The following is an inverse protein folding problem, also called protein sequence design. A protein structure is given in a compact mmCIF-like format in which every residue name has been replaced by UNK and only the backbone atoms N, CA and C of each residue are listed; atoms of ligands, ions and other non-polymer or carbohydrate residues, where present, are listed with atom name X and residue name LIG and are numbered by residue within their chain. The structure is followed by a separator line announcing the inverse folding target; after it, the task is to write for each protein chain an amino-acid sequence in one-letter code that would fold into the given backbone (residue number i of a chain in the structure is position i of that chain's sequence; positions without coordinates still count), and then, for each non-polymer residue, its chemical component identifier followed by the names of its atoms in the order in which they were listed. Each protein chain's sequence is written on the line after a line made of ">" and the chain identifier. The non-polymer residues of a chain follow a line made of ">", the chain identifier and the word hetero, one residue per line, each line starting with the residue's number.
data_IF_284225891158
#
_entry.id   IF_284225891158
#
_cell.length_a   1.000
_cell.length_b   1.000
_cell.length_c   1.000
_cell.angle_alpha   90.00
_cell.angle_beta   90.00
_cell.angle_gamma   90.00
#
_symmetry.space_group_name_H-M   'P 1'
#
loop_
_entity.id
_entity.type
_entity.pdbx_description
1 polymer ?
#
# COMPACT_ATOMS: atom_id res chain seq x y z
N UNK A 1 2.66 -0.61 -8.67
CA UNK A 1 2.87 -1.14 -7.42
C UNK A 1 2.41 -0.40 -6.44
N UNK A 2 2.18 0.44 -5.85
CA UNK A 2 1.62 1.58 -5.18
C UNK A 2 0.82 2.38 -5.63
N UNK A 3 -0.31 3.09 -5.15
CA UNK A 3 -1.19 4.55 -5.34
C UNK A 3 -0.90 4.89 -4.04
N UNK A 4 -0.85 6.88 -3.68
CA UNK A 4 -1.43 7.10 -2.85
C UNK A 4 -2.18 8.28 -2.75
N UNK A 5 -3.30 8.27 -2.14
CA UNK A 5 -4.15 9.53 -1.99
C UNK A 5 -4.08 10.24 -0.66
N UNK A 6 -3.73 11.31 -0.58
CA UNK A 6 -4.30 12.24 0.55
C UNK A 6 -4.91 13.26 0.76
N UNK A 7 -5.87 12.83 2.02
CA UNK A 7 -6.48 14.38 2.35
C UNK A 7 -6.18 14.52 3.40
N UNK A 8 -6.81 15.93 4.33
CA UNK A 8 -6.36 16.67 5.03
C UNK A 8 -6.00 15.59 6.58
N UNK A 9 -6.58 14.92 6.50
CA UNK A 9 -6.07 14.21 8.02
C UNK A 9 -6.45 12.77 7.67
N UNK A 10 -6.50 11.96 6.10
CA UNK A 10 -6.13 10.67 5.84
C UNK A 10 -5.50 10.55 4.84
N UNK A 11 -4.68 9.26 4.83
CA UNK A 11 -4.13 8.74 3.68
C UNK A 11 -4.59 7.38 2.88
N UNK A 12 -4.98 6.79 2.22
CA UNK A 12 -5.10 6.18 1.19
C UNK A 12 -4.48 5.42 0.74
N UNK A 13 -3.70 4.26 0.68
CA UNK A 13 -2.47 3.36 0.13
C UNK A 13 -3.26 2.28 -0.69
N UNK A 14 -3.28 1.99 -1.36
CA UNK A 14 -3.68 1.49 -3.23
C UNK A 14 -2.81 0.61 -3.62
N UNK A 15 -2.71 -1.06 -3.01
CA UNK A 15 -1.70 -2.05 -3.71
C UNK A 15 -2.08 -2.02 -5.00
N UNK A 16 -1.61 -1.49 -6.00
CA UNK A 16 -1.89 -1.38 -7.77
C UNK A 16 -0.75 -2.39 -8.13
N UNK A 17 -1.13 -3.53 -8.06
CA UNK A 17 -0.80 -4.86 -8.70
C UNK A 17 -2.08 -5.90 -9.00
N UNK A 18 -2.93 -5.06 -10.30
CA UNK A 18 -4.40 -5.99 -10.02
C UNK A 18 -4.01 -6.60 -11.16
N UNK A 19 -3.16 -7.29 -12.29
CA UNK A 19 -3.08 -8.57 -13.13
C UNK A 19 -2.16 -9.16 -12.34
N UNK A 20 -1.40 -9.38 -10.86
CA UNK A 20 -1.04 -10.20 -10.25
C UNK A 20 -1.78 -10.30 -8.90
N UNK A 21 -3.26 -9.96 -8.89
CA UNK A 21 -3.87 -10.52 -7.55
C UNK A 21 -3.77 -9.33 -6.29
N UNK A 22 -2.83 -8.19 -6.79
CA UNK A 22 -1.97 -7.62 -5.35
C UNK A 22 -1.10 -8.54 -4.81
N UNK A 23 -0.42 -9.09 -5.34
CA UNK A 23 0.83 -9.84 -4.34
C UNK A 23 1.41 -8.85 -4.46
N UNK A 24 2.44 -9.21 -2.84
CA UNK A 24 3.43 -8.79 -2.23
C UNK A 24 4.78 -8.82 -2.58
N UNK A 25 5.82 -8.12 -3.64
CA UNK A 25 6.93 -8.68 -3.42
C UNK A 25 8.05 -7.42 -2.53
N UNK A 26 9.01 -7.66 -3.06
CA UNK A 26 10.34 -7.02 -1.60
C UNK A 26 10.15 -5.10 -2.32
N UNK A 27 10.04 -5.13 -3.54
CA UNK A 27 10.45 -3.33 -4.00
C UNK A 27 8.94 -3.06 -3.21
N UNK A 28 7.68 -3.62 -3.21
CA UNK A 28 6.43 -3.24 -2.58
C UNK A 28 6.50 -3.24 -1.14
N UNK A 29 6.98 -4.09 -0.73
CA UNK A 29 6.65 -4.27 0.81
C UNK A 29 8.15 -2.80 1.32
N UNK A 30 9.00 -2.30 0.92
CA UNK A 30 10.03 -1.78 1.17
C UNK A 30 9.33 -0.47 1.17
N UNK A 31 8.30 -0.15 0.09
CA UNK A 31 7.50 1.23 -0.27
C UNK A 31 6.45 1.23 1.06
N UNK A 32 5.79 0.24 1.11
CA UNK A 32 4.98 0.22 2.09
C UNK A 32 5.89 0.39 3.41
N UNK A 33 6.42 0.14 3.76
CA UNK A 33 7.32 0.38 5.17
C UNK A 33 7.40 1.99 5.17
N UNK A 34 8.30 2.17 4.40
CA UNK A 34 8.82 3.80 3.73
C UNK A 34 7.12 5.04 4.09
N UNK A 35 6.12 4.63 3.62
CA UNK A 35 4.87 4.98 3.78
C UNK A 35 4.26 5.15 5.17
N UNK A 36 4.32 4.02 5.50
CA UNK A 36 4.36 3.90 6.74
C UNK A 36 4.70 4.68 7.83
N UNK A 37 6.02 4.43 7.85
CA UNK A 37 7.30 5.34 8.52
C UNK A 37 6.84 7.28 8.32
N UNK A 38 6.58 7.12 7.05
CA UNK A 38 6.25 9.04 6.77
C UNK A 38 4.66 9.34 7.19
N UNK A 39 3.47 8.10 7.36
CA UNK A 39 2.75 8.48 8.05
C UNK A 39 2.66 8.70 9.78
N UNK A 40 4.19 7.95 10.29
CA UNK A 40 3.96 7.73 11.67
C UNK A 40 4.35 9.51 12.34
N UNK A 41 5.01 10.77 11.07
CA UNK A 41 5.46 11.56 11.53
C UNK A 41 4.66 12.24 10.77
N UNK A 42 3.70 12.24 10.51
CA UNK A 42 2.38 13.18 10.17
C UNK A 42 1.08 13.79 10.97
N UNK A 43 1.83 14.48 11.51
CA UNK A 43 0.72 15.53 12.60
C UNK A 43 -0.71 15.44 12.45
N UNK A 44 -0.98 15.61 11.12
CA UNK A 44 -2.06 15.77 10.52
C UNK A 44 -2.91 14.84 10.53
N UNK A 45 -2.08 13.76 10.13
CA UNK A 45 -2.92 12.08 9.64
C UNK A 45 -4.06 12.17 11.02
N UNK A 46 -5.08 11.19 10.97
CA UNK A 46 -5.78 10.88 12.23
C UNK A 46 -6.27 9.36 12.02
N UNK A 47 -6.00 8.87 10.53
CA UNK A 47 -6.65 7.78 9.86
C UNK A 47 -5.97 7.62 8.59
N UNK A 48 -5.39 6.18 8.70
CA UNK A 48 -4.71 5.70 7.49
C UNK A 48 -5.37 4.16 6.98
N UNK A 49 -5.53 4.23 5.87
CA UNK A 49 -6.53 2.98 4.17
C UNK A 49 -5.74 2.20 3.72
N UNK A 50 -5.72 1.16 4.06
CA UNK A 50 -4.65 -0.12 3.06
C UNK A 50 -5.69 -0.43 2.04
N UNK A 51 -5.72 -0.44 0.82
CA UNK A 51 -6.66 -1.44 0.45
C UNK A 51 -6.29 -1.55 -1.12
N UNK A 52 -7.04 -2.38 -1.90
CA UNK A 52 -5.97 -3.13 -3.51
C UNK A 52 -7.13 -2.77 -4.22
N UNK A 53 -6.42 -2.17 -5.66
CA UNK A 53 -6.78 -2.28 -6.86
C UNK A 53 -7.45 -3.19 -7.78
N UNK A 54 -8.59 -3.43 -8.01
CA UNK A 54 -9.77 -4.44 -9.18
C UNK A 54 -10.43 -4.73 -7.86
N UNK A 55 -10.97 -5.98 -7.88
CA UNK A 55 -11.53 -6.91 -7.09
C UNK A 55 -11.14 -7.24 -6.72
N UNK A 56 -9.76 -7.53 -5.41
CA UNK A 56 -9.37 -8.31 -4.52
C UNK A 56 -8.26 -7.33 -3.24
N UNK A 57 -8.00 -7.35 -2.62
CA UNK A 57 -7.49 -7.01 -1.79
C UNK A 57 -5.82 -6.91 -2.04
N UNK A 58 -5.27 -8.30 -1.84
CA UNK A 58 -4.18 -8.86 -2.03
C UNK A 58 -3.84 -10.56 -2.37
N UNK A 59 -3.27 -11.26 -2.84
CA UNK A 59 -2.67 -12.16 -2.72
C UNK A 59 -2.20 -12.94 -1.95
N UNK A 60 -0.94 -11.95 -0.95
CA UNK A 60 -0.05 -12.41 0.55
C UNK A 60 1.27 -11.91 -0.59
N UNK A 61 2.23 -12.92 -0.32
CA UNK A 61 3.31 -12.32 -0.85
C UNK A 61 3.54 -13.30 -2.63
N UNK A 62 4.31 -12.27 -3.18
CA UNK A 62 4.50 -12.55 -4.47
C UNK A 62 5.39 -13.93 -4.76
N UNK A 63 5.03 -14.90 -4.75
CA UNK A 63 5.78 -16.76 -5.30
C UNK A 63 6.58 -16.64 -6.48
N UNK A 64 6.21 -15.66 -6.85
CA UNK A 64 7.40 -15.12 -8.56
C UNK A 64 8.96 -14.68 -8.04
N UNK A 65 8.92 -14.06 -6.90
CA UNK A 65 9.79 -13.21 -6.25
C UNK A 65 10.89 -13.95 -5.61
N UNK A 66 11.00 -15.29 -5.23
CA UNK A 66 10.90 -15.76 -4.12
C UNK A 66 12.42 -16.50 -4.35
#
# INVERSE_FOLDING_TARGET
>A
MIKITKTAFRWTITLNRPNKANAINMEMLEKLNSILDDAKDENQLRSLVITGAGKVFSAGADLEEL
#
